data_IF_700854835856
#
_entry.id   IF_700854835856
#
_cell.length_a   1.000
_cell.length_b   1.000
_cell.length_c   1.000
_cell.angle_alpha   90.00
_cell.angle_beta   90.00
_cell.angle_gamma   90.00
#
_symmetry.space_group_name_H-M   'P 1'
#
loop_
_entity.id
_entity.type
_entity.pdbx_description
1 polymer ?
#
# COMPACT_ATOMS: atom_id res chain seq x y z
N UNK A 1 -13.55 13.07 13.31
CA UNK A 1 -13.40 12.70 11.21
C UNK A 1 -14.58 12.32 10.66
N UNK A 2 -15.28 13.11 9.78
CA UNK A 2 -16.64 12.70 9.35
C UNK A 2 -16.01 11.70 8.13
N UNK A 3 -16.91 11.21 6.87
CA UNK A 3 -16.41 10.38 6.08
C UNK A 3 -15.83 10.86 4.68
N UNK A 4 -15.97 12.33 4.58
CA UNK A 4 -15.06 12.98 3.73
C UNK A 4 -13.63 12.99 4.14
N UNK A 5 -13.49 14.18 5.17
CA UNK A 5 -12.30 13.82 6.00
C UNK A 5 -11.11 12.64 6.00
N UNK A 6 -11.78 11.34 6.18
CA UNK A 6 -11.39 10.41 5.88
C UNK A 6 -10.76 9.86 4.64
N UNK A 7 -11.97 10.15 3.81
CA UNK A 7 -11.23 9.58 2.56
C UNK A 7 -10.83 10.59 1.86
N UNK A 8 -10.50 12.21 2.13
CA UNK A 8 -9.09 12.70 1.57
C UNK A 8 -8.14 12.87 2.31
N UNK A 9 -8.27 12.19 3.40
CA UNK A 9 -6.81 11.91 4.52
C UNK A 9 -6.34 10.32 3.89
N UNK A 10 -6.97 9.17 3.36
CA UNK A 10 -6.92 8.08 2.55
C UNK A 10 -6.32 8.13 1.32
N UNK A 11 -6.91 9.49 0.31
CA UNK A 11 -6.55 9.76 -0.84
C UNK A 11 -4.88 10.15 -0.58
N UNK A 12 -4.69 11.61 0.88
CA UNK A 12 -3.60 11.84 1.03
C UNK A 12 -2.35 11.14 1.14
N UNK A 13 -2.81 10.01 1.81
CA UNK A 13 -1.84 8.69 1.81
C UNK A 13 -0.74 8.43 0.31
N UNK A 14 -1.99 8.15 -0.78
CA UNK A 14 -1.20 7.76 -1.91
C UNK A 14 -0.24 8.39 -1.98
N UNK A 15 0.46 9.87 -1.73
CA UNK A 15 1.06 11.01 -2.22
C UNK A 15 2.89 10.20 -1.33
N UNK A 16 2.91 9.39 -0.50
CA UNK A 16 3.86 9.18 0.29
C UNK A 16 3.81 7.30 0.33
N UNK A 17 2.69 6.66 -0.33
CA UNK A 17 2.58 5.25 -0.93
C UNK A 17 4.04 4.72 -1.06
N UNK A 18 4.55 3.51 -0.09
CA UNK A 18 5.76 2.69 -0.26
C UNK A 18 5.45 2.24 -1.44
N UNK A 19 4.48 2.05 -2.33
CA UNK A 19 4.63 1.15 -4.14
C UNK A 19 5.30 2.35 -4.60
N UNK A 20 5.51 3.84 -4.70
CA UNK A 20 5.83 4.59 -5.40
C UNK A 20 6.87 5.73 -5.01
N UNK A 21 7.94 4.65 -4.04
CA UNK A 21 9.42 5.07 -3.07
C UNK A 21 10.10 3.95 -3.70
N UNK A 22 10.72 3.96 -4.68
CA UNK A 22 11.88 3.07 -4.81
C UNK A 22 13.30 3.04 -4.35
N UNK A 23 13.95 2.22 -4.10
CA UNK A 23 14.95 2.25 -3.11
C UNK A 23 16.42 2.63 -4.64
N UNK A 24 16.85 3.73 -4.08
CA UNK A 24 18.05 4.36 -5.23
C UNK A 24 19.02 2.85 -5.58
N UNK A 25 19.38 2.00 -4.24
CA UNK A 25 20.00 1.33 -3.97
C UNK A 25 19.86 0.06 -2.90
N UNK A 26 20.48 -1.15 -3.48
CA UNK A 26 21.01 -1.66 -3.81
C UNK A 26 20.16 -2.62 -4.91
N UNK A 27 20.92 -2.76 -6.30
CA UNK A 27 20.61 -2.43 -8.03
C UNK A 27 19.40 -4.03 -7.54
N UNK A 28 20.07 -4.95 -6.76
CA UNK A 28 19.08 -6.27 -6.53
C UNK A 28 17.62 -5.73 -6.13
N UNK A 29 17.85 -5.30 -4.76
CA UNK A 29 16.50 -4.68 -4.40
C UNK A 29 16.03 -3.45 -5.29
N UNK A 30 16.17 -2.69 -6.25
CA UNK A 30 15.88 -1.76 -7.25
C UNK A 30 14.96 -2.78 -8.05
N UNK A 31 15.34 -3.68 -8.50
CA UNK A 31 14.85 -4.62 -9.84
C UNK A 31 14.45 -5.22 -9.21
N UNK A 32 13.71 -5.55 -7.73
CA UNK A 32 12.90 -6.44 -6.92
C UNK A 32 11.82 -5.66 -7.27
N UNK A 33 11.63 -4.06 -6.72
CA UNK A 33 10.72 -3.27 -6.48
C UNK A 33 9.83 -3.05 -7.59
N UNK A 34 11.11 -2.63 -9.10
CA UNK A 34 10.21 -2.40 -10.11
C UNK A 34 9.57 -3.86 -10.68
N UNK A 35 10.01 -5.16 -10.78
CA UNK A 35 8.81 -6.34 -10.49
C UNK A 35 7.73 -6.38 -10.48
N UNK A 36 8.71 -6.12 -9.12
CA UNK A 36 7.36 -6.60 -8.05
C UNK A 36 5.90 -5.46 -7.66
N UNK A 37 6.33 -4.07 -7.47
CA UNK A 37 5.50 -2.86 -7.09
C UNK A 37 5.28 -2.66 -8.58
N UNK A 38 6.21 -2.57 -9.27
CA UNK A 38 5.69 -2.33 -10.63
C UNK A 38 4.61 -2.79 -11.47
N UNK A 39 4.46 -3.98 -11.20
CA UNK A 39 3.23 -4.85 -11.84
C UNK A 39 1.91 -4.40 -11.19
N UNK A 40 1.96 -4.02 -9.30
CA UNK A 40 0.78 -3.36 -8.72
C UNK A 40 0.27 -2.29 -9.52
N UNK A 41 1.37 -1.35 -9.12
CA UNK A 41 1.94 0.38 -10.74
C UNK A 41 0.31 0.21 -11.67
N UNK A 42 1.25 -0.93 -12.41
CA UNK A 42 1.09 -1.15 -13.89
C UNK A 42 -0.43 -1.18 -14.09
N UNK A 43 -1.09 -2.09 -13.12
CA UNK A 43 -2.83 -2.12 -12.93
C UNK A 43 -3.45 -1.03 -12.32
N UNK A 44 -3.36 -0.26 -11.86
CA UNK A 44 -3.75 0.96 -11.52
C UNK A 44 -3.77 1.81 -12.68
N UNK A 45 -2.92 1.57 -13.47
CA UNK A 45 -3.00 2.86 -14.30
C UNK A 45 -3.47 2.49 -15.82
N UNK A 46 -3.72 0.86 -15.49
CA UNK A 46 -4.69 0.24 -16.52
C UNK A 46 -5.58 0.56 -16.84
N UNK A 47 -6.32 0.64 -15.07
CA UNK A 47 -7.50 1.55 -14.46
C UNK A 47 -7.83 3.08 -14.78
N UNK A 48 -6.59 3.42 -15.41
CA UNK A 48 -6.99 5.23 -15.31
C UNK A 48 -6.17 6.32 -14.65
N UNK A 49 -5.61 5.70 -13.27
CA UNK A 49 -4.38 6.27 -12.77
C UNK A 49 -3.23 6.60 -13.61
N UNK A 50 -2.34 7.36 -12.99
CA UNK A 50 -1.72 8.08 -13.51
C UNK A 50 -0.33 7.88 -11.94
N UNK A 51 0.15 6.31 -11.97
CA UNK A 51 0.73 6.77 -10.43
C UNK A 51 2.13 6.61 -11.68
N UNK A 52 3.17 7.19 -10.57
CA UNK A 52 4.59 7.48 -11.39
C UNK A 52 5.69 6.91 -9.72
N UNK A 53 6.43 5.41 -10.00
CA UNK A 53 7.37 5.37 -9.34
C UNK A 53 8.40 6.92 -9.07
N UNK A 54 9.22 6.84 -7.93
CA UNK A 54 9.68 8.08 -7.87
C UNK A 54 10.88 7.61 -6.92
N UNK A 55 12.46 7.85 -7.28
CA UNK A 55 13.98 7.93 -6.24
C UNK A 55 14.24 9.01 -5.31
N UNK A 56 13.19 9.96 -5.16
CA UNK A 56 13.54 11.41 -4.93
C UNK A 56 12.48 11.62 -3.53
N UNK A 57 12.96 12.36 -2.42
CA UNK A 57 12.65 12.42 -1.44
C UNK A 57 11.16 13.05 -1.54
N UNK A 58 10.72 14.07 -2.75
CA UNK A 58 10.00 14.54 -2.79
C UNK A 58 8.62 14.28 -3.07
N UNK A 59 7.93 14.63 -2.34
CA UNK A 59 6.31 14.42 -2.08
C UNK A 59 5.72 14.71 -3.63
N UNK A 60 5.57 13.43 -4.34
CA UNK A 60 4.84 13.60 -5.44
C UNK A 60 2.88 13.95 -5.38
N UNK A 61 2.45 14.91 -5.93
CA UNK A 61 1.24 14.94 -6.25
C UNK A 61 0.42 14.21 -6.85
N UNK A 62 -0.57 13.43 -6.63
CA UNK A 62 -1.50 12.80 -7.82
C UNK A 62 -2.52 13.55 -8.64
N UNK A 63 -2.20 13.37 -9.94
CA UNK A 63 -3.32 14.06 -10.40
C UNK A 63 -5.20 13.51 -10.19
N UNK A 64 -5.48 14.51 -11.28
CA UNK A 64 -6.78 14.88 -10.75
C UNK A 64 -7.86 12.68 -11.40
N UNK A 65 -7.26 12.84 -12.19
CA UNK A 65 -7.61 11.66 -12.65
C UNK A 65 -7.47 10.26 -11.93
N UNK A 66 -6.04 10.29 -11.25
CA UNK A 66 -5.69 9.08 -10.01
C UNK A 66 -6.39 9.34 -8.55
N UNK A 67 -6.59 11.17 -8.16
CA UNK A 67 -7.75 11.47 -7.26
C UNK A 67 -9.23 10.61 -7.46
N UNK A 68 -9.59 10.66 -8.68
CA UNK A 68 -11.01 10.61 -8.75
C UNK A 68 -11.13 9.25 -9.01
N UNK A 69 -10.57 8.31 -9.24
CA UNK A 69 -10.47 7.03 -9.25
C UNK A 69 -10.41 6.04 -8.37
N UNK A 70 -9.43 6.50 -7.40
CA UNK A 70 -9.56 6.79 -5.84
C UNK A 70 -11.16 7.03 -5.06
N UNK A 71 -11.55 8.12 -5.23
CA UNK A 71 -12.90 8.59 -4.78
C UNK A 71 -13.62 7.81 -5.10
N UNK A 72 -14.03 6.97 -6.58
CA UNK A 72 -15.00 6.56 -7.07
C UNK A 72 -15.15 5.00 -6.09
N UNK A 73 -13.66 4.85 -6.25
CA UNK A 73 -13.48 3.03 -5.02
C UNK A 73 -13.79 3.30 -3.79
N UNK A 74 -13.44 4.30 -3.32
CA UNK A 74 -13.52 4.73 -1.62
C UNK A 74 -14.95 4.83 -0.98
N UNK A 75 -15.67 5.48 -1.79
CA UNK A 75 -17.40 5.58 -2.03
C UNK A 75 -18.25 4.29 -1.80
N UNK A 76 -17.85 3.29 -2.10
CA UNK A 76 -18.03 1.75 -2.11
C UNK A 76 -18.29 0.95 -0.98
N UNK A 77 -17.15 1.33 -0.12
CA UNK A 77 -17.11 1.64 1.18
C UNK A 77 -18.50 2.39 2.19
N UNK A 78 -18.46 1.12 3.23
CA UNK A 78 -20.12 1.45 3.94
C UNK A 78 -18.67 2.50 5.42
N UNK A 79 -19.46 3.35 6.10
CA UNK A 79 -18.37 4.24 7.10
C UNK A 79 -17.80 3.32 8.09
N UNK A 80 -17.93 2.46 8.66
CA UNK A 80 -17.37 1.32 9.32
C UNK A 80 -16.01 0.78 8.20
N UNK A 81 -16.44 0.75 7.36
CA UNK A 81 -15.52 -0.70 6.01
C UNK A 81 -14.51 0.86 5.94
N UNK A 82 -14.69 1.93 5.65
CA UNK A 82 -14.03 3.08 5.41
C UNK A 82 -12.58 3.06 6.21
N UNK A 83 -13.22 2.89 7.83
CA UNK A 83 -12.27 3.27 8.94
C UNK A 83 -11.04 1.90 8.95
N UNK A 84 -11.54 0.53 8.82
CA UNK A 84 -11.15 -0.63 9.14
C UNK A 84 -10.21 -0.59 7.26
N UNK A 85 -10.65 -0.04 6.63
CA UNK A 85 -9.54 0.03 4.99
C UNK A 85 -8.81 0.74 5.25
N UNK A 86 -8.54 2.25 6.03
CA UNK A 86 -7.39 2.74 6.41
C UNK A 86 -6.35 2.08 7.46
N UNK A 87 -7.15 1.29 8.60
CA UNK A 87 -6.31 0.53 9.34
C UNK A 87 -5.17 -0.35 7.97
N UNK A 88 -6.21 -1.26 7.31
CA UNK A 88 -5.51 -2.25 6.32
C UNK A 88 -4.13 -1.19 5.67
N UNK A 89 -4.66 -0.39 4.87
CA UNK A 89 -3.72 0.63 4.39
C UNK A 89 -2.41 0.94 4.89
N UNK A 90 -3.00 0.93 6.59
CA UNK A 90 -1.72 1.47 7.49
C UNK A 90 -0.88 0.62 7.96
N UNK A 91 -1.07 -0.89 8.14
CA UNK A 91 -0.50 -1.88 7.80
C UNK A 91 0.34 -1.93 6.89
N UNK A 92 -0.08 -2.21 5.94
CA UNK A 92 0.70 -2.04 4.53
C UNK A 92 1.38 -0.89 4.10
N UNK A 93 1.48 0.74 5.32
CA UNK A 93 2.07 1.52 4.86
C UNK A 93 1.56 2.06 2.95
N UNK A 94 0.43 1.29 2.73
CA UNK A 94 0.20 1.21 1.21
C UNK A 94 -1.38 1.36 0.87
N UNK A 95 -1.82 2.47 0.25
CA UNK A 95 -3.40 2.58 -0.36
C UNK A 95 -3.77 1.51 -1.51
N UNK A 96 -2.69 1.47 -2.32
CA UNK A 96 -2.51 0.84 -3.37
C UNK A 96 -3.05 -0.94 -3.13
N UNK A 97 -2.22 -1.76 -2.40
CA UNK A 97 -2.17 -2.69 -1.41
C UNK A 97 -3.28 -3.20 -0.94
N UNK A 98 -3.83 -2.42 -0.12
CA UNK A 98 -5.25 -2.14 0.73
C UNK A 98 -6.33 -2.50 -0.44
N UNK A 99 -5.92 -1.33 -1.49
CA UNK A 99 -7.59 -1.68 -2.79
C UNK A 99 -7.11 -2.76 -3.52
N UNK A 100 -5.86 -3.34 -3.44
CA UNK A 100 -5.66 -4.54 -4.31
C UNK A 100 -6.32 -6.03 -3.77
N UNK A 101 -6.08 -6.07 -2.21
CA UNK A 101 -6.47 -6.85 -1.90
C UNK A 101 -8.37 -6.72 -1.16
N UNK A 102 -8.99 -5.70 -1.39
CA UNK A 102 -10.16 -5.45 -1.22
C UNK A 102 -10.63 -5.70 -3.26
N UNK A 103 -10.09 -5.31 -3.85
CA UNK A 103 -10.52 -5.51 -5.24
C UNK A 103 -10.21 -7.12 -5.63
N UNK A 104 -9.80 -7.97 -5.08
CA UNK A 104 -9.56 -9.60 -5.00
C UNK A 104 -8.15 -9.73 -6.13
N UNK A 105 -8.06 -8.98 -6.43
CA UNK A 105 -6.43 -9.09 -7.31
C UNK A 105 -4.80 -9.32 -6.57
N UNK A 106 -5.15 -9.44 -5.05
CA UNK A 106 -4.27 -9.60 -4.59
C UNK A 106 -4.53 -10.46 -3.30
N UNK A 107 -4.20 -11.47 -2.36
CA UNK A 107 -3.84 -12.16 -0.97
C UNK A 107 -3.86 -11.45 -0.58
N UNK A 108 -4.24 -11.09 0.95
CA UNK A 108 -3.69 -10.29 1.81
C UNK A 108 -2.22 -10.80 2.46
N UNK A 109 -1.76 -11.89 2.68
CA UNK A 109 -0.74 -12.77 2.81
C UNK A 109 0.24 -12.08 1.97
N UNK A 110 -0.10 -11.91 -0.04
CA UNK A 110 0.70 -11.40 -0.87
C UNK A 110 0.94 -10.04 -0.71
N UNK A 111 0.08 -9.29 -0.45
CA UNK A 111 0.29 -7.62 0.06
C UNK A 111 0.79 -7.53 1.10
N UNK A 112 0.96 -8.38 2.31
CA UNK A 112 1.77 -7.57 2.90
C UNK A 112 2.93 -8.34 2.92
N UNK A 113 3.53 -9.07 2.37
CA UNK A 113 4.96 -9.78 1.70
C UNK A 113 5.31 -8.16 0.95
N UNK A 114 4.54 -8.13 -0.13
CA UNK A 114 5.20 -6.35 -1.02
C UNK A 114 5.45 -5.73 -0.33
N UNK A 115 4.54 -4.99 0.89
CA UNK A 115 4.50 -3.99 1.88
C UNK A 115 5.77 -4.32 2.53
N UNK A 116 6.64 -5.54 2.76
CA UNK A 116 7.43 -6.12 3.86
C UNK A 116 8.70 -6.09 2.89
N UNK A 117 8.62 -5.93 0.96
CA UNK A 117 9.96 -6.18 0.68
C UNK A 117 11.46 -5.78 0.57
N UNK A 118 11.30 -4.41 1.68
CA UNK A 118 12.60 -3.55 1.55
C UNK A 118 12.75 -4.98 3.07
N UNK A 119 12.34 -4.78 4.08
CA UNK A 119 12.28 -5.47 5.26
C UNK A 119 12.87 -6.98 4.97
N UNK A 120 12.48 -8.00 3.94
CA UNK A 120 12.61 -8.96 3.67
C UNK A 120 13.92 -8.95 2.99
N UNK A 121 14.31 -7.96 1.82
CA UNK A 121 15.57 -7.85 1.58
C UNK A 121 16.87 -7.53 2.59
N UNK A 122 16.13 -6.90 3.59
CA UNK A 122 17.25 -6.62 4.58
C UNK A 122 17.61 -7.72 5.34
N UNK A 123 16.83 -8.50 5.36
CA UNK A 123 17.15 -9.74 6.25
C UNK A 123 17.56 -10.62 5.57
N UNK A 124 17.97 -11.07 4.66
CA UNK A 124 18.29 -11.93 4.17
C UNK A 124 19.95 -11.73 4.12
N UNK A 125 20.46 -9.96 4.29
CA UNK A 125 21.44 -9.79 4.22
C UNK A 125 21.89 -9.51 5.50
N UNK A 126 21.14 -8.85 6.56
CA UNK A 126 21.65 -8.81 8.10
C UNK A 126 20.67 -9.87 9.24
N UNK A 127 20.73 -10.12 9.56
CA UNK A 127 20.26 -10.98 10.43
C UNK A 127 19.04 -10.07 11.28
N UNK A 128 18.04 -10.34 11.16
CA UNK A 128 16.60 -9.79 11.52
C UNK A 128 16.87 -9.75 13.11
N UNK A 129 16.46 -8.83 13.89
CA UNK A 129 16.53 -8.35 15.50
C UNK A 129 15.40 -8.93 15.73
N UNK A 130 15.23 -9.65 16.91
CA UNK A 130 14.17 -9.89 17.46
C UNK A 130 12.63 -8.68 17.54
N UNK A 131 13.55 -7.54 17.82
CA UNK A 131 11.87 -6.54 18.25
C UNK A 131 11.49 -6.23 16.70
N UNK A 132 12.38 -6.11 15.69
CA UNK A 132 11.92 -5.90 14.17
C UNK A 132 10.60 -7.39 13.27
N UNK A 133 11.17 -8.39 13.73
CA UNK A 133 10.49 -9.54 13.90
C UNK A 133 9.14 -9.55 14.44
N UNK A 134 9.06 -9.46 15.43
CA UNK A 134 7.84 -8.38 16.52
C UNK A 134 6.63 -7.87 16.06
N UNK A 135 7.48 -6.70 15.36
CA UNK A 135 7.13 -5.10 14.88
C UNK A 135 6.11 -6.26 13.52
N UNK A 136 6.68 -6.37 12.85
CA UNK A 136 6.67 -6.98 11.48
C UNK A 136 4.74 -8.12 11.92
N UNK A 137 4.90 -8.99 12.67
CA UNK A 137 4.22 -9.98 12.72
C UNK A 137 2.94 -9.18 13.36
N UNK A 138 3.09 -8.17 13.87
CA UNK A 138 2.04 -7.15 15.17
C UNK A 138 1.66 -6.53 13.57
N UNK A 139 2.34 -5.99 12.55
CA UNK A 139 1.16 -5.62 11.00
C UNK A 139 0.51 -6.35 10.45
N UNK A 140 1.35 -7.79 10.63
CA UNK A 140 0.67 -9.02 9.86
C UNK A 140 -0.73 -8.94 10.57
N UNK A 141 -0.70 -9.29 11.69
CA UNK A 141 -2.39 -9.38 12.45
C UNK A 141 -3.19 -8.07 12.00
N UNK A 142 -2.45 -7.16 12.28
CA UNK A 142 -3.54 -5.98 12.14
C UNK A 142 -3.84 -6.03 11.17
N UNK A 143 -3.17 -6.38 9.66
CA UNK A 143 -3.65 -6.62 8.36
C UNK A 143 -5.03 -7.55 8.26
N UNK A 144 -4.42 -8.71 8.96
CA UNK A 144 -5.43 -9.99 8.80
C UNK A 144 -6.93 -9.46 9.54
N UNK A 145 -6.44 -8.63 10.84
CA UNK A 145 -7.77 -8.43 11.75
C UNK A 145 -8.43 -7.19 10.85
N UNK A 146 -7.80 -6.29 10.05
CA UNK A 146 -8.48 -4.87 9.03
C UNK A 146 -9.33 -5.65 8.34
N UNK A 147 -8.56 -6.79 7.96
CA UNK A 147 -9.37 -7.50 6.42
C UNK A 147 -10.80 -8.38 6.78
N UNK A 148 -10.96 -8.93 7.82
CA UNK A 148 -11.65 -9.42 8.36
C UNK A 148 -13.31 -8.52 8.44
N UNK A 149 -12.69 -7.19 8.49
CA UNK A 149 -14.06 -6.42 8.87
C UNK A 149 -14.69 -5.53 7.68
N UNK A 150 -13.35 -6.05 6.39
CA UNK A 150 -13.99 -5.46 5.09
C UNK A 150 -14.38 -6.40 4.22
N UNK A 151 -15.67 -6.21 3.80
CA UNK A 151 -16.51 -6.93 2.70
C UNK A 151 -15.61 -6.65 1.81
N UNK A 152 -15.38 -7.95 0.65
CA UNK A 152 -15.03 -7.87 -0.57
C UNK A 152 -15.85 -7.11 -1.26
#
# INVERSE_FOLDING_TARGET
>A
MNRNELTEQIIGYVQTDTLLYFAPYPEKLKRLQEQKWGAVIARFNDKGANLKPTESLAVSTIDAATRHLLQIRLETFSDAELQWFRELAGAYRSVLLALAVCDGELTEDEAFDLSCLEELFQNELWQTDAEALKAREARHVAAKTARQHLKG
#
